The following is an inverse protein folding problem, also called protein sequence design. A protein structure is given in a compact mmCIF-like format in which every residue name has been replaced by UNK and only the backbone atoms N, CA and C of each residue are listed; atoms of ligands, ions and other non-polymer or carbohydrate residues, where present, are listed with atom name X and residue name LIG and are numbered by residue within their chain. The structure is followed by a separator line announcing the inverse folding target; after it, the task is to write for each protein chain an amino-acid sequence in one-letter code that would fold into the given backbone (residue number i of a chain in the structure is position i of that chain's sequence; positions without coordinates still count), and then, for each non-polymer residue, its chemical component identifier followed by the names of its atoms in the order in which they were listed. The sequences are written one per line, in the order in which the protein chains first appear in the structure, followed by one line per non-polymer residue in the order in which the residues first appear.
data_IF_308839661158
#
_entry.id   IF_308839661158
#
_cell.length_a   1.000
_cell.length_b   1.000
_cell.length_c   1.000
_cell.angle_alpha   90.00
_cell.angle_beta   90.00
_cell.angle_gamma   90.00
#
_symmetry.space_group_name_H-M   'P 1'
#
loop_
_entity.id
_entity.type
_entity.pdbx_description
1 polymer ?
#
# COMPACT_ATOMS: atom_id res chain seq x y z
N UNK A 1 15.66 -4.68 11.00
CA UNK A 1 14.89 -6.30 10.77
C UNK A 1 13.84 -5.86 10.06
N UNK A 2 13.26 -5.91 8.89
CA UNK A 2 12.26 -5.26 8.48
C UNK A 2 10.72 -5.85 8.69
N UNK A 3 10.05 -5.00 8.20
CA UNK A 3 8.73 -5.15 8.93
C UNK A 3 7.68 -4.89 8.24
N UNK A 4 6.72 -5.83 8.36
CA UNK A 4 5.04 -5.53 7.53
C UNK A 4 3.95 -4.73 9.15
N UNK A 5 3.12 -4.17 8.64
CA UNK A 5 1.98 -3.43 9.19
C UNK A 5 0.87 -3.24 8.52
N UNK A 6 0.04 -4.38 9.16
CA UNK A 6 -1.47 -4.51 8.85
C UNK A 6 -2.11 -3.80 9.56
N UNK A 7 -2.85 -3.03 9.04
CA UNK A 7 -4.80 -2.02 9.39
C UNK A 7 -5.72 -2.20 9.27
N UNK A 8 -6.17 -3.32 10.29
CA UNK A 8 -7.92 -3.85 9.45
C UNK A 8 -8.31 -3.63 10.36
N UNK A 9 -9.62 -3.34 10.75
CA UNK A 9 -10.58 -3.28 12.26
C UNK A 9 -11.47 -4.55 12.36
N UNK A 10 -11.16 -5.34 11.09
CA UNK A 10 -12.28 -6.81 11.43
C UNK A 10 -10.77 -7.51 11.34
N UNK A 11 -10.90 -8.28 12.76
CA UNK A 11 -10.01 -9.82 13.16
C UNK A 11 -10.28 -11.00 12.05
N UNK A 12 -11.27 -11.12 11.65
CA UNK A 12 -10.67 -12.04 10.60
C UNK A 12 -9.79 -11.88 9.17
N UNK A 13 -10.41 -10.58 8.78
CA UNK A 13 -9.67 -9.96 7.59
C UNK A 13 -8.09 -9.82 7.94
N UNK A 14 -8.13 -9.13 9.26
CA UNK A 14 -6.58 -9.23 9.57
C UNK A 14 -5.50 -10.13 9.67
N UNK A 15 -6.53 -11.29 10.52
CA UNK A 15 -5.85 -12.64 10.25
C UNK A 15 -5.38 -13.22 8.80
N UNK A 16 -6.59 -13.29 8.18
CA UNK A 16 -6.34 -13.72 6.45
C UNK A 16 -5.08 -13.06 5.97
N UNK A 17 -5.09 -11.81 6.21
CA UNK A 17 -3.73 -11.12 5.68
C UNK A 17 -2.29 -10.93 6.06
N UNK A 18 -2.23 -11.39 7.55
CA UNK A 18 -1.36 -12.43 8.24
C UNK A 18 -1.01 -13.61 7.85
N UNK A 19 -2.06 -14.51 7.47
CA UNK A 19 -1.66 -15.74 7.02
C UNK A 19 -1.12 -15.38 5.72
N UNK A 20 -1.34 -14.89 4.77
CA UNK A 20 -1.04 -14.60 3.11
C UNK A 20 -0.08 -14.43 3.16
N UNK A 21 0.56 -13.24 4.25
CA UNK A 21 2.10 -12.73 4.34
C UNK A 21 3.17 -13.03 4.99
N UNK A 22 2.68 -14.49 5.94
CA UNK A 22 3.51 -15.56 6.66
C UNK A 22 3.55 -16.40 5.42
N UNK A 23 2.97 -16.88 4.81
CA UNK A 23 2.90 -17.91 3.62
C UNK A 23 3.91 -17.48 2.37
N UNK A 24 4.01 -15.79 2.13
CA UNK A 24 4.61 -15.45 0.77
C UNK A 24 6.09 -15.52 1.21
N UNK A 25 6.22 -14.78 2.64
CA UNK A 25 7.48 -14.38 3.12
C UNK A 25 8.13 -16.12 3.22
N UNK A 26 7.32 -17.74 3.71
CA UNK A 26 8.46 -18.86 3.53
C UNK A 26 8.37 -18.89 2.16
N UNK A 27 7.79 -18.85 1.08
CA UNK A 27 8.09 -19.19 -0.10
C UNK A 27 8.75 -18.71 -0.39
N UNK A 28 9.45 -16.86 -0.32
CA UNK A 28 10.68 -16.44 -0.38
C UNK A 28 11.93 -16.95 0.42
N UNK A 29 11.72 -17.60 1.98
CA UNK A 29 13.16 -17.72 2.29
C UNK A 29 12.92 -16.44 3.70
N UNK A 30 12.15 -15.40 3.78
CA UNK A 30 12.34 -14.35 4.57
C UNK A 30 11.56 -14.63 5.79
N UNK A 31 12.21 -14.10 6.59
CA UNK A 31 12.17 -13.53 8.06
C UNK A 31 11.82 -12.22 8.51
N UNK A 32 10.63 -11.73 8.55
CA UNK A 32 9.91 -10.45 8.37
C UNK A 32 9.54 -10.22 9.55
N UNK A 33 9.36 -9.14 10.65
CA UNK A 33 7.91 -8.87 11.54
C UNK A 33 7.09 -8.23 11.07
N UNK A 34 5.85 -9.09 11.66
CA UNK A 34 4.41 -8.51 11.50
C UNK A 34 4.18 -7.89 12.79
N UNK A 35 3.48 -6.96 12.33
CA UNK A 35 2.63 -5.79 13.29
C UNK A 35 1.46 -5.82 12.49
N UNK A 36 0.34 -5.15 13.85
CA UNK A 36 -1.12 -5.18 13.50
C UNK A 36 -1.39 -4.19 14.08
N UNK A 37 -2.57 -3.07 13.47
CA UNK A 37 -3.00 -2.09 14.07
C UNK A 37 -5.17 -2.47 14.06
N UNK A 38 -5.88 -1.97 14.95
CA UNK A 38 -7.08 -1.89 14.74
C UNK A 38 -8.03 -0.64 14.01
N UNK A 39 -7.49 -0.05 14.39
CA UNK A 39 -8.11 1.87 13.91
C UNK A 39 -6.72 2.83 13.66
N UNK A 40 -7.08 3.76 14.06
CA UNK A 40 -5.92 5.01 13.30
C UNK A 40 -5.30 5.09 14.61
N UNK A 41 -5.70 5.31 15.50
CA UNK A 41 -4.70 5.74 16.51
C UNK A 41 -3.66 4.55 16.75
N UNK A 42 -4.32 3.75 16.85
CA UNK A 42 -3.09 2.56 17.47
C UNK A 42 -2.30 2.51 15.89
N UNK A 43 -2.90 2.91 14.61
CA UNK A 43 -1.93 2.19 13.50
C UNK A 43 -1.05 3.77 13.55
N UNK A 44 -1.35 4.86 13.49
CA UNK A 44 -0.98 6.40 14.16
C UNK A 44 0.95 5.50 15.38
N UNK A 45 0.27 5.59 16.47
CA UNK A 45 1.12 5.21 17.00
C UNK A 45 2.38 4.20 16.48
N UNK A 46 2.08 2.93 15.97
CA UNK A 46 2.82 1.98 15.31
C UNK A 46 3.96 2.72 14.30
N UNK A 47 3.17 3.41 13.93
CA UNK A 47 4.29 4.33 12.55
C UNK A 47 5.25 5.57 13.20
N UNK A 48 4.69 6.21 14.07
CA UNK A 48 5.51 7.15 15.08
C UNK A 48 6.67 6.43 15.84
N UNK A 49 6.68 5.16 16.56
CA UNK A 49 7.19 4.31 17.49
C UNK A 49 8.08 3.60 16.13
N UNK A 50 7.63 3.61 14.50
CA UNK A 50 8.83 3.01 13.82
C UNK A 50 9.76 4.29 13.35
N UNK A 51 9.46 5.55 12.96
CA UNK A 51 10.19 6.35 13.12
C UNK A 51 11.37 6.68 14.34
N UNK A 52 10.82 6.37 15.15
CA UNK A 52 11.58 7.10 16.69
C UNK A 52 12.85 5.60 17.03
N UNK A 53 12.38 4.40 17.03
CA UNK A 53 13.18 3.36 17.30
C UNK A 53 13.98 2.59 16.16
N UNK A 54 14.01 3.05 15.00
CA UNK A 54 14.83 2.27 13.50
C UNK A 54 15.14 3.54 12.16
N UNK A 55 15.05 4.43 12.60
CA UNK A 55 14.53 5.80 11.26
C UNK A 55 13.98 5.05 10.07
N UNK A 56 13.65 3.84 10.13
CA UNK A 56 13.02 3.10 8.92
C UNK A 56 11.79 3.25 9.19
N UNK A 57 10.75 2.80 8.22
CA UNK A 57 9.44 2.48 8.52
C UNK A 57 9.40 1.15 7.81
N UNK A 58 7.91 0.19 8.32
CA UNK A 58 7.77 -0.67 7.92
C UNK A 58 7.47 -0.83 6.26
N UNK A 59 8.27 -1.89 5.48
CA UNK A 59 8.48 -2.00 4.45
C UNK A 59 7.59 -2.34 3.88
N UNK A 60 6.35 -2.53 4.08
CA UNK A 60 4.77 -3.27 3.18
C UNK A 60 3.83 -2.38 4.49
N UNK A 61 2.90 -1.85 4.05
CA UNK A 61 1.66 -1.07 4.86
C UNK A 61 0.45 -1.78 3.95
N UNK A 62 -0.24 -2.81 4.92
CA UNK A 62 -1.63 -2.95 4.13
C UNK A 62 -2.45 -2.27 5.20
N UNK A 63 -2.89 -1.53 4.46
CA UNK A 63 -3.90 -0.19 4.95
C UNK A 63 -5.47 -0.44 4.43
N UNK A 64 -6.20 -1.04 5.56
CA UNK A 64 -7.72 -0.12 4.97
C UNK A 64 -8.27 1.02 5.25
N UNK A 65 -9.11 1.27 4.06
CA UNK A 65 -9.73 2.45 4.03
C UNK A 65 -10.69 2.99 4.65
N UNK A 66 -11.32 1.89 5.51
CA UNK A 66 -12.61 2.27 6.17
C UNK A 66 -12.41 1.88 7.79
N UNK A 67 -11.37 2.52 8.84
CA UNK A 67 -10.81 1.97 10.12
C UNK A 67 -11.53 3.09 10.72
N UNK A 68 -11.94 2.43 12.22
CA UNK A 68 -12.26 3.29 13.73
C UNK A 68 -11.16 4.44 13.43
N UNK A 69 -11.47 5.83 13.56
CA UNK A 69 -10.69 7.10 14.28
C UNK A 69 -11.81 7.28 14.96
N UNK A 70 -11.37 8.33 15.80
CA UNK A 70 -12.03 8.84 17.53
C UNK A 70 -13.42 7.85 17.70
N UNK A 71 -12.74 6.20 17.66
CA UNK A 71 -14.26 5.57 18.35
C UNK A 71 -15.34 5.42 17.41
N UNK A 72 -15.25 5.89 16.39
CA UNK A 72 -16.25 5.73 14.94
C UNK A 72 -15.54 4.93 13.58
N UNK A 73 -16.31 4.19 12.62
CA UNK A 73 -15.78 3.75 11.41
C UNK A 73 -15.60 5.39 10.74
N UNK A 74 -14.93 5.09 9.94
CA UNK A 74 -14.74 6.27 9.03
C UNK A 74 -14.23 5.96 7.59
N UNK A 75 -14.81 6.40 6.78
CA UNK A 75 -14.18 5.84 5.34
C UNK A 75 -13.36 6.92 4.63
N UNK A 76 -12.64 7.29 5.42
CA UNK A 76 -11.59 8.69 5.07
C UNK A 76 -10.29 8.15 6.36
N UNK A 77 -10.70 7.79 6.92
CA UNK A 77 -9.11 7.26 8.47
C UNK A 77 -8.23 6.77 7.30
N UNK A 78 -7.96 5.58 7.18
CA UNK A 78 -6.61 4.76 6.17
C UNK A 78 -6.13 6.24 4.78
N UNK A 79 -7.27 6.66 4.43
CA UNK A 79 -6.18 7.88 3.08
C UNK A 79 -6.04 8.91 4.24
N UNK A 80 -6.61 9.17 5.31
CA UNK A 80 -5.86 10.54 5.96
C UNK A 80 -4.62 10.16 6.53
N UNK A 81 -3.85 9.12 7.47
CA UNK A 81 -3.07 7.99 7.57
C UNK A 81 -2.28 8.17 6.87
N UNK A 82 -2.39 7.98 5.40
CA UNK A 82 -1.77 7.34 4.21
C UNK A 82 -1.33 8.82 3.98
N UNK A 83 -1.83 9.93 3.59
CA UNK A 83 -1.80 11.51 3.44
C UNK A 83 -0.83 12.12 4.31
N UNK A 84 -0.41 11.83 5.56
CA UNK A 84 -0.09 12.36 6.83
C UNK A 84 1.61 11.68 6.87
N UNK A 85 1.57 10.42 6.40
CA UNK A 85 2.75 9.20 7.27
C UNK A 85 3.78 9.02 5.48
N UNK A 86 3.11 9.36 4.25
CA UNK A 86 3.51 8.41 3.09
C UNK A 86 4.86 9.38 2.61
N UNK A 87 4.85 10.79 2.90
CA UNK A 87 6.22 11.17 2.95
C UNK A 87 7.31 10.52 3.85
N UNK A 88 6.98 10.31 4.74
CA UNK A 88 8.17 10.24 5.89
C UNK A 88 8.54 8.89 5.47
N UNK A 89 7.95 7.98 4.61
CA UNK A 89 8.02 6.84 4.57
C UNK A 89 8.02 6.29 3.11
N UNK A 90 8.75 7.32 2.29
CA UNK A 90 8.99 7.01 1.21
C UNK A 90 9.21 5.68 -0.09
N UNK A 91 10.13 4.87 0.84
CA UNK A 91 10.23 3.14 0.62
C UNK A 91 9.73 2.58 1.00
N UNK A 92 8.70 2.85 1.44
CA UNK A 92 7.78 1.87 2.28
C UNK A 92 6.55 1.72 0.88
N UNK A 93 6.36 0.07 0.69
CA UNK A 93 5.32 0.09 -0.28
C UNK A 93 3.55 -0.07 0.30
N UNK A 94 3.15 0.66 -0.05
CA UNK A 94 1.84 1.24 0.73
C UNK A 94 0.71 0.74 -0.26
N UNK A 95 -0.20 -0.18 0.20
CA UNK A 95 -0.94 -0.74 -0.35
C UNK A 95 -2.66 -0.48 0.08
N UNK A 96 -3.48 0.63 -0.34
CA UNK A 96 -4.79 0.61 0.31
C UNK A 96 -5.49 -0.50 0.13
N UNK A 97 -6.42 -1.11 1.19
CA UNK A 97 -7.44 -1.87 1.21
C UNK A 97 -9.14 -1.22 1.31
N UNK A 98 -9.57 -1.96 0.07
CA UNK A 98 -10.95 -1.44 0.01
C UNK A 98 -11.75 -2.32 -0.37
N UNK A 99 -13.50 -2.58 0.46
CA UNK A 99 -14.17 -3.17 0.21
C UNK A 99 -15.01 -3.38 -1.15
N UNK A 100 -14.73 -2.32 -1.88
CA UNK A 100 -15.35 -2.51 -3.11
C UNK A 100 -14.59 -1.17 -4.06
N UNK A 101 -14.59 -1.92 -5.48
CA UNK A 101 -14.49 -0.39 -6.48
C UNK A 101 -15.04 0.59 -6.64
N UNK A 102 -16.36 -0.12 -5.83
CA UNK A 102 -17.37 0.92 -5.74
C UNK A 102 -17.01 2.44 -4.81
N UNK A 103 -16.30 2.87 -4.98
CA UNK A 103 -16.03 4.13 -4.50
C UNK A 103 -16.17 5.55 -5.36
N UNK A 104 -16.27 4.69 -6.92
CA UNK A 104 -17.28 5.33 -7.90
C UNK A 104 -18.55 5.82 -7.99
N UNK A 105 -19.80 5.18 -7.05
CA UNK A 105 -21.50 5.07 -7.35
C UNK A 105 -21.69 6.29 -6.42
N UNK A 106 -21.23 7.05 -5.63
CA UNK A 106 -22.37 8.69 -5.22
C UNK A 106 -21.01 9.54 -5.00
N UNK A 107 -21.10 10.32 -6.76
CA UNK A 107 -21.04 11.58 -6.70
C UNK A 107 -21.75 12.10 -5.43
N UNK A 108 -21.10 12.53 -4.42
CA UNK A 108 -21.66 13.83 -3.72
C UNK A 108 -21.31 15.20 -4.65
N UNK A 109 -22.48 16.12 -5.37
CA UNK A 109 -22.25 16.97 -5.97
C UNK A 109 -21.27 18.08 -5.31
N UNK A 110 -19.51 18.02 -6.03
CA UNK A 110 -18.95 19.13 -5.34
C UNK A 110 -17.96 18.76 -4.31
N UNK A 111 -17.47 17.27 -4.44
CA UNK A 111 -16.29 16.35 -3.91
C UNK A 111 -15.25 15.85 -4.57
N UNK A 112 -14.38 15.83 -5.16
CA UNK A 112 -13.70 14.83 -5.99
C UNK A 112 -13.54 13.42 -5.17
N UNK A 113 -13.56 12.53 -5.86
CA UNK A 113 -13.41 10.89 -5.67
C UNK A 113 -12.25 10.80 -4.79
N UNK A 114 -12.68 10.10 -3.70
CA UNK A 114 -11.35 9.49 -2.70
C UNK A 114 -10.28 8.84 -3.44
N UNK A 115 -10.95 8.17 -4.52
CA UNK A 115 -10.10 7.01 -5.42
C UNK A 115 -9.24 8.33 -6.27
N UNK A 116 -9.26 9.09 -6.81
CA UNK A 116 -8.78 10.24 -7.71
C UNK A 116 -7.35 10.60 -6.28
N UNK A 117 -8.08 10.72 -5.47
CA UNK A 117 -7.07 11.56 -4.31
C UNK A 117 -6.47 10.55 -3.98
N UNK A 118 -6.60 9.73 -3.64
CA UNK A 118 -5.74 8.22 -3.04
C UNK A 118 -4.89 7.87 -4.28
N UNK A 119 -4.94 8.00 -5.77
CA UNK A 119 -3.79 7.64 -6.54
C UNK A 119 -2.80 9.09 -6.63
N UNK A 120 -3.13 10.54 -6.25
CA UNK A 120 -2.32 11.25 -6.53
C UNK A 120 -1.23 10.74 -4.93
N UNK A 121 -1.23 10.08 -4.38
CA UNK A 121 -0.49 9.79 -2.74
C UNK A 121 0.33 8.29 -3.66
N UNK A 122 0.10 8.34 -4.92
CA UNK A 122 1.08 7.12 -5.47
C UNK A 122 1.02 5.54 -4.74
N UNK A 123 0.47 5.01 -3.88
CA UNK A 123 0.28 3.77 -3.99
C UNK A 123 1.12 3.07 -4.55
N UNK A 124 1.62 2.25 -3.72
CA UNK A 124 2.49 0.90 -4.54
C UNK A 124 1.37 0.28 -5.30
N UNK A 125 0.05 -0.21 -5.01
CA UNK A 125 -0.81 -1.05 -4.91
C UNK A 125 -1.96 -0.35 -4.64
N UNK A 126 -3.03 -1.27 -4.87
CA UNK A 126 -3.97 -1.34 -4.33
C UNK A 126 -5.46 -2.41 -4.67
N UNK A 127 -5.93 -2.87 -3.11
CA UNK A 127 -6.49 -4.28 -3.40
C UNK A 127 -7.87 -3.61 -2.90
N UNK A 128 -8.46 -4.50 -3.64
CA UNK A 128 -10.33 -4.67 -3.47
C UNK A 128 -10.78 -5.96 -3.42
N UNK A 129 -10.92 -5.75 -2.09
CA UNK A 129 -11.23 -7.15 -0.71
C UNK A 129 -11.99 -8.31 -1.79
N UNK A 130 -11.80 -9.34 -2.15
CA UNK A 130 -12.60 -9.99 -2.93
C UNK A 130 -11.76 -11.38 -3.22
N UNK A 131 -10.99 -10.99 -4.04
CA UNK A 131 -9.52 -12.30 -4.21
C UNK A 131 -8.23 -11.96 -3.21
N UNK A 132 -8.04 -13.23 -3.04
CA UNK A 132 -7.02 -13.38 -1.69
C UNK A 132 -5.69 -13.61 -2.85
N UNK A 133 -5.73 -14.27 -3.93
CA UNK A 133 -4.77 -14.55 -4.85
C UNK A 133 -4.64 -13.14 -5.32
N UNK A 134 -4.86 -12.21 -5.37
CA UNK A 134 -4.62 -11.01 -5.78
C UNK A 134 -3.67 -10.30 -4.67
N UNK A 135 -4.05 -10.26 -3.44
CA UNK A 135 -3.28 -10.00 -2.42
C UNK A 135 -2.19 -10.14 -2.24
N UNK A 136 -1.94 -11.97 -2.32
CA UNK A 136 -0.87 -12.39 -1.92
C UNK A 136 0.42 -12.54 -3.55
N UNK A 137 -0.35 -11.87 -4.91
CA UNK A 137 0.50 -11.65 -5.67
C UNK A 137 1.12 -9.84 -5.85
N UNK A 138 0.53 -9.40 -5.09
CA UNK A 138 1.13 -8.05 -4.65
C UNK A 138 2.22 -7.81 -3.27
N UNK A 139 1.89 -8.85 -2.40
CA UNK A 139 2.24 -9.01 -0.90
C UNK A 139 3.62 -9.88 -1.47
N UNK A 140 3.77 -10.75 -2.65
CA UNK A 140 4.26 -10.82 -3.54
C UNK A 140 5.79 -10.30 -4.12
N UNK A 141 5.07 -9.44 -4.77
CA UNK A 141 6.22 -8.30 -5.86
C UNK A 141 6.77 -7.66 -4.73
N UNK A 142 5.91 -6.90 -3.66
CA UNK A 142 7.01 -6.29 -2.37
C UNK A 142 7.76 -6.65 -2.19
N UNK A 143 7.99 -7.95 -1.85
CA UNK A 143 8.88 -8.60 -0.77
C UNK A 143 10.26 -9.04 -2.15
N UNK A 144 9.88 -9.48 -3.20
CA UNK A 144 10.61 -9.36 -4.32
C UNK A 144 11.66 -8.15 -4.68
N UNK A 145 10.83 -7.29 -4.58
CA UNK A 145 11.57 -6.09 -4.79
C UNK A 145 12.41 -5.59 -3.64
N UNK A 146 11.91 -6.03 -2.43
CA UNK A 146 12.75 -6.20 -1.17
C UNK A 146 14.15 -6.83 -1.21
N UNK A 147 14.04 -7.81 -1.54
CA UNK A 147 15.22 -8.95 -2.03
C UNK A 147 16.21 -8.35 -2.66
N UNK A 148 15.41 -7.60 -3.78
CA UNK A 148 16.41 -7.45 -5.15
C UNK A 148 16.87 -5.98 -4.89
N UNK A 149 16.72 -4.84 -3.95
CA UNK A 149 17.33 -3.94 -3.96
C UNK A 149 18.44 -4.67 -2.32
N UNK A 150 18.03 -5.52 -1.55
CA UNK A 150 19.07 -6.02 -0.64
C UNK A 150 20.48 -6.45 -1.24
N UNK A 151 19.48 -7.37 -2.70
CA UNK A 151 21.15 -8.21 -3.16
C UNK A 151 21.76 -7.03 -4.02
N UNK A 152 21.41 -6.07 -4.36
CA UNK A 152 22.02 -5.07 -5.27
C UNK A 152 22.62 -4.11 -4.40
N UNK A 153 22.10 -3.50 -3.11
CA UNK A 153 23.10 -2.84 -1.96
C UNK A 153 24.34 -4.06 -1.96
N UNK A 154 23.93 -5.20 -1.81
CA UNK A 154 25.15 -5.61 -1.37
C UNK A 154 25.83 -6.26 -2.41
N UNK A 155 25.71 -6.12 -3.99
CA UNK A 155 26.63 -6.08 -5.02
C UNK A 155 27.23 -4.81 -5.24
N UNK A 156 26.71 -3.99 -4.84
CA UNK A 156 27.12 -2.22 -5.24
C UNK A 156 28.47 -2.43 -4.34
N UNK A 157 28.68 -3.09 -3.12
CA UNK A 157 29.98 -3.27 -2.51
C UNK A 157 31.32 -3.59 -2.92
N UNK A 158 30.56 -4.19 -4.55
CA UNK A 158 31.99 -4.58 -5.26
C UNK A 158 31.96 -4.16 -6.76
N UNK A 159 32.17 -3.25 -6.83
CA UNK A 159 32.11 -2.46 -8.55
C UNK A 159 31.30 -1.31 -8.75
N UNK A 160 31.80 -0.03 -8.71
CA UNK A 160 31.53 1.26 -9.38
C UNK A 160 29.59 0.53 -10.10
N UNK A 161 28.74 1.98 -9.84
CA UNK A 161 27.90 2.15 -10.11
C UNK A 161 27.62 2.41 -11.72
N UNK A 162 27.09 2.20 -12.30
CA UNK A 162 26.58 2.79 -13.63
C UNK A 162 24.85 3.91 -13.56
N UNK A 163 25.48 4.95 -13.64
CA UNK A 163 24.92 6.56 -13.34
C UNK A 163 23.30 6.23 -14.71
N UNK A 164 22.21 6.15 -13.19
CA UNK A 164 20.94 6.32 -14.12
C UNK A 164 20.30 7.24 -13.54
N UNK A 165 20.86 8.46 -13.85
CA UNK A 165 19.42 9.70 -13.84
C UNK A 165 18.85 9.42 -14.39
N UNK A 166 17.00 9.05 -14.26
CA UNK A 166 16.02 9.31 -14.72
C UNK A 166 15.21 10.83 -14.21
N UNK A 167 16.08 11.46 -15.56
CA UNK A 167 14.93 13.19 -15.53
C UNK A 167 13.93 12.35 -16.36
N UNK A 168 12.87 13.02 -15.54
CA UNK A 168 11.07 12.95 -16.03
C UNK A 168 10.74 14.41 -16.59
N UNK A 169 11.11 14.30 -17.94
CA UNK A 169 10.47 15.87 -19.00
C UNK A 169 9.12 15.27 -19.47
N UNK A 170 7.65 15.85 -18.83
CA UNK A 170 6.56 17.16 -20.07
C UNK A 170 5.94 15.58 -21.06
N UNK A 171 5.83 14.93 -20.46
CA UNK A 171 4.55 13.92 -21.03
C UNK A 171 3.41 13.15 -20.40
N UNK A 172 1.96 13.52 -20.19
CA UNK A 172 1.02 12.72 -19.87
C UNK A 172 1.50 11.25 -19.86
N UNK A 173 1.04 10.45 -18.75
CA UNK A 173 1.26 9.27 -18.96
C UNK A 173 0.18 8.11 -19.74
N UNK A 174 0.50 7.67 -20.79
CA UNK A 174 -0.37 6.46 -21.20
C UNK A 174 -0.09 5.42 -20.67
N UNK A 175 -0.35 4.95 -19.28
CA UNK A 175 0.12 4.13 -18.55
C UNK A 175 -1.00 2.81 -18.72
N UNK A 176 -0.21 1.55 -19.59
CA UNK A 176 -0.86 0.87 -20.66
C UNK A 176 -0.98 -0.86 -19.22
N UNK A 177 -0.33 -0.39 -18.26
CA UNK A 177 -0.13 -2.31 -17.43
C UNK A 177 -1.07 -1.57 -16.22
N UNK A 178 -2.02 -0.57 -15.86
CA UNK A 178 -2.93 -0.57 -15.04
C UNK A 178 -4.37 -1.08 -15.52
N UNK A 179 -4.43 -2.47 -15.77
CA UNK A 179 -5.45 -3.38 -16.15
C UNK A 179 -6.99 -2.68 -15.29
N UNK A 180 -7.04 -2.25 -14.16
CA UNK A 180 -8.10 -1.85 -13.62
C UNK A 180 -8.21 -0.59 -13.44
N UNK A 181 -7.46 0.47 -14.20
CA UNK A 181 -7.69 1.73 -14.76
C UNK A 181 -8.38 1.76 -15.60
N UNK A 182 -7.72 1.08 -16.66
CA UNK A 182 -8.40 0.92 -17.65
C UNK A 182 -10.03 0.16 -17.86
N UNK A 183 -10.21 -0.90 -16.73
CA UNK A 183 -11.38 -1.49 -16.60
C UNK A 183 -12.53 -0.42 -15.94
N UNK A 184 -12.04 0.17 -15.31
CA UNK A 184 -12.62 1.14 -14.43
C UNK A 184 -13.61 2.81 -15.29
N UNK A 185 -12.43 2.55 -16.06
CA UNK A 185 -12.93 4.21 -16.97
C UNK A 185 -13.76 3.83 -18.07
N UNK A 186 -13.60 2.59 -18.12
CA UNK A 186 -14.47 1.97 -19.73
C UNK A 186 -15.83 1.68 -18.91
N UNK A 187 -15.79 1.17 -17.74
CA UNK A 187 -17.17 0.96 -17.07
C UNK A 187 -18.04 2.48 -17.04
N UNK A 188 -17.52 3.59 -16.27
CA UNK A 188 -17.85 4.80 -16.24
C UNK A 188 -17.77 5.72 -17.38
N UNK A 189 -17.52 4.96 -18.62
CA UNK A 189 -17.82 5.71 -20.12
C UNK A 189 -18.80 5.27 -20.48
N UNK A 190 -19.01 3.98 -20.47
CA UNK A 190 -20.60 2.99 -21.11
C UNK A 190 -21.71 3.06 -19.70
N UNK A 191 -22.15 4.09 -19.49
CA UNK A 191 -22.85 4.19 -18.24
C UNK A 191 -23.36 6.06 -18.93
N UNK A 192 -23.38 6.60 -19.45
CA UNK A 192 -23.79 7.69 -19.82
C UNK A 192 -24.84 7.48 -21.09
#
# INVERSE_FOLDING_TARGET
MATILIVEDQPENQSLYADIVYRVQRELGLTIQLRSASDFENAQIALEHGLEETEEGPLLILLDMEIPFKGRKDKRAGYRLMQQYREHFVSSYWVPLTANIAWHEKDLSGETPLFDDLYKLQPFDVFSKGSTNELKDIVRRALRLHIERTETRSQEAVTTLPEAIIKFDDSLYAMSDYKLYHEIRSAAENTR
#
